data_IF_608760068776
#
_entry.id   IF_608760068776
#
_cell.length_a   1.000
_cell.length_b   1.000
_cell.length_c   1.000
_cell.angle_alpha   90.00
_cell.angle_beta   90.00
_cell.angle_gamma   90.00
#
_symmetry.space_group_name_H-M   'P 1'
#
loop_
_entity.id
_entity.type
_entity.pdbx_description
1 polymer ?
#
# COMPACT_ATOMS: atom_id res chain seq x y z
N UNK A 1 -24.60 -9.92 12.11
CA UNK A 1 -24.22 -8.63 11.37
C UNK A 1 -23.20 -8.17 10.77
N UNK A 2 -23.01 -9.28 9.81
CA UNK A 2 -22.38 -8.49 8.68
C UNK A 2 -22.49 -9.43 7.17
N UNK A 3 -22.96 -8.60 6.71
CA UNK A 3 -23.80 -8.90 5.50
C UNK A 3 -23.05 -9.40 4.46
N UNK A 4 -22.36 -11.05 4.67
CA UNK A 4 -21.34 -11.26 3.57
C UNK A 4 -22.69 -11.01 2.24
N UNK A 5 -22.02 -10.13 1.17
CA UNK A 5 -22.63 -10.15 -0.28
C UNK A 5 -23.05 -11.37 -0.95
N UNK A 6 -23.24 -12.23 -0.28
CA UNK A 6 -23.47 -13.80 -1.28
C UNK A 6 -24.26 -13.07 -3.07
N UNK A 7 -23.32 -12.88 -3.97
CA UNK A 7 -23.51 -12.71 -5.47
C UNK A 7 -24.01 -14.34 -5.74
N UNK A 8 -25.13 -14.30 -6.31
CA UNK A 8 -25.82 -15.13 -7.15
C UNK A 8 -25.93 -15.19 -8.62
N UNK A 9 -24.95 -15.39 -9.63
CA UNK A 9 -25.11 -14.98 -10.96
C UNK A 9 -26.23 -15.98 -11.26
N UNK A 10 -27.48 -15.43 -12.48
CA UNK A 10 -28.21 -16.06 -13.37
C UNK A 10 -29.58 -17.40 -12.54
N UNK A 11 -29.48 -18.18 -11.38
CA UNK A 11 -29.96 -18.89 -10.44
C UNK A 11 -29.89 -19.03 -9.25
N UNK A 12 -30.81 -19.03 -8.16
CA UNK A 12 -30.69 -19.28 -6.67
C UNK A 12 -29.02 -20.22 -5.99
N UNK A 13 -28.58 -21.47 -7.20
CA UNK A 13 -27.92 -22.45 -6.99
C UNK A 13 -26.36 -21.88 -7.07
N UNK A 14 -25.89 -20.79 -7.59
CA UNK A 14 -24.43 -20.57 -8.30
C UNK A 14 -24.23 -18.86 -7.66
N UNK A 15 -23.90 -19.46 -6.43
CA UNK A 15 -23.86 -17.92 -5.35
C UNK A 15 -22.56 -17.78 -4.85
N UNK A 16 -21.42 -17.06 -5.00
CA UNK A 16 -19.96 -17.20 -5.01
C UNK A 16 -19.78 -15.82 -3.39
N UNK A 17 -19.11 -15.99 -2.95
CA UNK A 17 -18.64 -14.79 -2.09
C UNK A 17 -17.85 -14.07 -2.83
N UNK A 18 -18.14 -12.55 -2.74
CA UNK A 18 -17.68 -11.63 -3.39
C UNK A 18 -16.40 -11.05 -2.17
N UNK A 19 -15.22 -11.62 -3.09
CA UNK A 19 -14.17 -10.73 -2.61
C UNK A 19 -13.62 -9.33 -2.63
N UNK A 20 -13.17 -8.45 -2.04
CA UNK A 20 -12.56 -7.17 -2.25
C UNK A 20 -11.18 -7.42 -1.93
N UNK A 21 -10.48 -7.19 -3.11
CA UNK A 21 -9.41 -6.90 -3.10
C UNK A 21 -8.92 -5.54 -1.80
N UNK A 22 -7.24 -5.36 -1.69
CA UNK A 22 -6.85 -5.15 -0.89
C UNK A 22 -6.62 -3.42 -1.84
N UNK A 23 -6.78 -2.05 -1.24
CA UNK A 23 -6.28 -0.94 -1.99
C UNK A 23 -5.28 -0.15 -0.94
N UNK A 24 -4.10 0.06 -2.23
CA UNK A 24 -3.50 0.99 -1.31
C UNK A 24 -3.58 2.04 -0.78
N UNK A 25 -3.34 2.70 0.24
CA UNK A 25 -3.81 4.08 0.90
C UNK A 25 -2.71 4.97 -0.15
N UNK A 26 -2.96 6.49 -0.28
CA UNK A 26 -1.95 7.32 -0.42
C UNK A 26 -0.35 7.26 0.07
N UNK A 27 0.40 7.31 -0.56
CA UNK A 27 2.01 6.82 0.09
C UNK A 27 1.96 8.40 1.01
N UNK A 28 2.74 7.94 2.48
CA UNK A 28 3.28 8.39 3.21
C UNK A 28 3.97 9.93 2.24
N UNK A 29 4.21 11.08 3.62
CA UNK A 29 5.82 11.57 2.70
C UNK A 29 7.04 11.00 2.99
N UNK A 30 7.86 11.44 1.93
CA UNK A 30 9.52 11.13 2.10
C UNK A 30 9.50 11.28 3.87
N UNK A 31 10.66 10.98 4.07
CA UNK A 31 10.84 10.64 5.40
C UNK A 31 12.73 11.76 5.39
N UNK A 32 12.74 12.85 5.82
CA UNK A 32 14.19 13.62 6.03
C UNK A 32 15.04 12.49 5.39
N UNK A 33 16.12 13.11 4.77
CA UNK A 33 17.10 12.27 4.28
C UNK A 33 18.44 11.72 5.44
N UNK A 34 19.12 10.67 5.06
CA UNK A 34 19.78 10.58 6.56
C UNK A 34 20.78 11.23 6.71
N UNK A 35 21.35 11.31 5.58
CA UNK A 35 22.46 12.92 5.63
C UNK A 35 21.98 13.85 4.91
N UNK A 36 22.74 15.21 5.23
CA UNK A 36 22.50 16.26 4.66
C UNK A 36 23.49 16.89 3.15
N UNK A 37 24.14 15.98 2.81
CA UNK A 37 25.55 15.52 1.57
C UNK A 37 26.01 14.04 1.22
N UNK A 38 26.89 14.21 0.38
CA UNK A 38 27.55 13.25 0.15
C UNK A 38 26.54 11.55 0.01
N UNK A 39 25.18 11.66 -0.39
CA UNK A 39 24.44 10.87 -0.97
C UNK A 39 23.76 10.36 0.55
N UNK A 40 22.46 10.68 0.89
CA UNK A 40 21.51 10.22 1.76
C UNK A 40 20.10 9.23 0.95
N UNK A 41 19.64 8.36 1.96
CA UNK A 41 18.43 7.33 1.89
C UNK A 41 17.39 8.41 2.54
N UNK A 42 16.10 8.36 2.10
CA UNK A 42 14.63 8.97 2.00
C UNK A 42 13.48 7.80 1.85
N UNK A 43 13.22 7.39 2.95
CA UNK A 43 11.90 6.31 2.58
C UNK A 43 10.53 6.77 2.66
N UNK A 44 9.47 6.61 1.98
CA UNK A 44 8.27 6.55 2.17
C UNK A 44 7.66 5.04 2.05
N UNK A 45 6.26 4.97 2.94
CA UNK A 45 5.59 4.09 3.52
C UNK A 45 3.83 4.11 2.94
N UNK A 46 3.27 3.02 2.68
CA UNK A 46 1.75 3.24 2.53
C UNK A 46 0.90 1.80 3.31
N UNK A 47 0.06 1.73 3.09
CA UNK A 47 -0.91 0.82 4.02
C UNK A 47 -1.80 -0.21 3.07
N UNK A 48 -1.70 -1.37 3.17
CA UNK A 48 -2.85 -2.12 2.12
C UNK A 48 -4.09 -2.04 3.37
N UNK A 49 -5.34 -1.64 2.63
CA UNK A 49 -6.17 -1.54 3.50
C UNK A 49 -7.48 -2.55 2.49
N UNK A 50 -8.01 -2.69 3.21
CA UNK A 50 -9.66 -3.95 2.84
C UNK A 50 -11.03 -2.79 3.72
N UNK A 51 -11.91 -2.89 3.09
CA UNK A 51 -13.40 -2.50 3.15
C UNK A 51 -13.70 -3.25 4.28
N UNK A 52 -13.68 -2.25 5.24
CA UNK A 52 -14.55 -3.05 6.48
C UNK A 52 -15.63 -3.43 6.29
N UNK A 53 -15.32 -4.76 6.98
CA UNK A 53 -16.60 -5.48 7.19
C UNK A 53 -17.03 -6.50 5.89
N UNK A 54 -16.08 -5.99 4.80
CA UNK A 54 -16.51 -7.01 3.62
C UNK A 54 -15.03 -8.35 3.71
N UNK A 55 -15.70 -9.40 2.99
CA UNK A 55 -14.65 -10.69 2.94
C UNK A 55 -13.39 -9.74 2.09
N UNK A 56 -12.25 -10.50 2.46
CA UNK A 56 -11.42 -9.74 1.73
C UNK A 56 -10.90 -10.72 0.79
N UNK A 57 -10.41 -10.22 -0.17
CA UNK A 57 -9.66 -10.68 -1.51
C UNK A 57 -8.28 -10.84 -1.84
N UNK A 58 -7.35 -10.51 -2.85
CA UNK A 58 -6.43 -10.85 -2.76
C UNK A 58 -5.41 -9.33 -2.13
N UNK A 59 -4.22 -9.46 -1.25
CA UNK A 59 -3.73 -8.21 -0.94
C UNK A 59 -2.97 -7.50 -1.89
N UNK A 60 -2.93 -6.27 -1.57
CA UNK A 60 -2.22 -5.50 -2.55
C UNK A 60 -1.21 -5.52 -3.10
N UNK A 61 -1.25 -5.54 -4.81
CA UNK A 61 0.57 -6.02 -5.54
C UNK A 61 1.74 -5.23 -4.98
N UNK A 62 2.43 -5.17 -5.17
CA UNK A 62 3.89 -4.25 -4.89
C UNK A 62 4.04 -4.07 -3.60
N UNK A 63 5.53 -2.65 -3.26
CA UNK A 63 6.04 -2.58 -2.07
C UNK A 63 5.09 -1.96 -1.20
N UNK A 64 5.28 -2.11 -0.50
CA UNK A 64 4.66 -1.21 1.08
C UNK A 64 5.53 -0.20 1.50
N UNK A 65 6.51 -0.40 1.38
CA UNK A 65 7.61 0.95 1.06
C UNK A 65 8.95 1.20 -0.19
N UNK A 66 9.23 2.62 0.24
CA UNK A 66 10.19 2.63 -1.08
C UNK A 66 10.99 3.76 -0.51
N UNK A 67 12.49 3.62 -1.26
CA UNK A 67 13.22 4.27 -0.66
C UNK A 67 14.11 4.98 -1.63
N UNK A 68 14.42 6.29 -1.95
CA UNK A 68 15.28 7.11 -2.50
C UNK A 68 16.59 7.23 -2.34
N UNK A 69 17.36 7.62 -3.16
CA UNK A 69 18.25 8.66 -2.98
C UNK A 69 18.09 10.08 -2.83
N UNK A 70 19.24 10.75 -1.81
CA UNK A 70 18.61 12.42 -2.10
C UNK A 70 20.24 12.89 -1.71
N UNK A 71 20.39 14.17 -1.50
CA UNK A 71 21.59 15.37 -1.17
C UNK A 71 22.95 14.59 -1.74
N UNK A 72 22.45 14.36 -2.84
CA UNK A 72 23.87 13.25 -3.62
C UNK A 72 24.83 14.45 -3.85
N UNK A 73 24.99 15.86 -3.45
CA UNK A 73 25.70 16.70 -3.53
C UNK A 73 27.42 16.64 -2.66
N UNK A 74 28.12 17.04 -3.24
CA UNK A 74 29.24 16.87 -2.06
C UNK A 74 28.76 17.18 -0.55
N UNK A 75 30.11 16.79 0.61
CA UNK A 75 29.66 17.66 1.64
C UNK A 75 31.11 19.07 1.35
N UNK A 76 30.43 19.76 2.24
CA UNK A 76 31.32 20.98 2.55
C UNK A 76 32.67 20.28 3.54
N UNK A 77 34.28 20.56 2.91
CA UNK A 77 35.27 20.31 3.98
C UNK A 77 35.97 18.80 3.26
N UNK A 78 35.67 18.13 1.86
CA UNK A 78 36.49 17.67 1.08
C UNK A 78 36.68 18.24 -0.17
#
# INVERSE_FOLDING_TARGET
MTIIPIQCINDPVTCFVVLVDGVWTTWSSWTTCTVTCGGGTGTRNRTCQFQPGAPHGHACTGLASENRTCNAYLCPGL
#
